data_IF_149452643185
#
_entry.id   IF_149452643185
#
_cell.length_a   1.000
_cell.length_b   1.000
_cell.length_c   1.000
_cell.angle_alpha   90.00
_cell.angle_beta   90.00
_cell.angle_gamma   90.00
#
_symmetry.space_group_name_H-M   'P 1'
#
loop_
_entity.id
_entity.type
_entity.pdbx_description
1 polymer ?
#
# COMPACT_ATOMS: atom_id res chain seq x y z
N UNK A 1 17.30 5.76 -3.90
CA UNK A 1 15.67 5.56 -3.06
C UNK A 1 14.81 4.75 -3.86
N UNK A 2 14.32 3.68 -2.81
CA UNK A 2 13.52 2.60 -3.77
C UNK A 2 11.98 3.25 -3.73
N UNK A 3 10.85 3.24 -4.54
CA UNK A 3 9.45 3.89 -4.41
C UNK A 3 8.79 2.85 -3.54
N UNK A 4 8.46 3.74 -2.59
CA UNK A 4 7.54 2.65 -1.47
C UNK A 4 6.23 3.31 -1.25
N UNK A 5 5.52 3.85 -2.54
CA UNK A 5 4.09 4.42 -2.41
C UNK A 5 3.63 4.95 -3.51
N UNK A 6 2.36 4.15 -3.97
CA UNK A 6 1.78 3.95 -5.00
C UNK A 6 0.54 4.31 -5.20
N UNK A 7 -0.21 4.86 -6.13
CA UNK A 7 -1.76 5.34 -6.09
C UNK A 7 -2.83 5.28 -6.86
N UNK A 8 -3.66 4.52 -6.94
CA UNK A 8 -4.57 3.93 -7.98
C UNK A 8 -5.64 5.03 -7.80
N UNK A 9 -6.00 5.75 -8.78
CA UNK A 9 -7.11 6.49 -9.05
C UNK A 9 -7.83 6.00 -10.49
N UNK A 10 -9.43 5.85 -9.90
CA UNK A 10 -10.27 5.70 -11.15
C UNK A 10 -11.24 6.49 -11.30
N UNK A 11 -11.85 7.02 -12.61
CA UNK A 11 -12.82 7.73 -13.00
C UNK A 11 -13.95 7.77 -12.65
N UNK A 12 -15.26 8.41 -12.95
CA UNK A 12 -16.53 7.88 -12.35
C UNK A 12 -17.02 6.36 -13.29
N UNK A 13 -16.21 6.15 -14.17
CA UNK A 13 -16.87 4.98 -14.88
C UNK A 13 -15.83 3.54 -14.91
N UNK A 14 -14.91 4.32 -13.64
CA UNK A 14 -14.18 2.99 -13.41
C UNK A 14 -14.22 2.40 -11.94
N UNK A 15 -13.95 0.61 -11.99
CA UNK A 15 -14.35 0.29 -11.51
C UNK A 15 -13.37 0.22 -9.45
N UNK A 16 -14.03 0.59 -8.52
CA UNK A 16 -13.23 0.46 -7.23
C UNK A 16 -12.79 -0.32 -6.72
N UNK A 17 -13.27 -1.89 -7.21
CA UNK A 17 -12.64 -3.22 -7.38
C UNK A 17 -11.30 -3.11 -7.82
N UNK A 18 -11.12 -2.87 -9.07
CA UNK A 18 -10.27 -2.93 -9.66
C UNK A 18 -9.26 -1.96 -8.99
N UNK A 19 -9.58 -0.50 -8.44
CA UNK A 19 -8.36 -0.10 -7.85
C UNK A 19 -7.70 -0.57 -7.10
N UNK A 20 -8.49 -1.44 -6.05
CA UNK A 20 -8.49 -1.82 -4.62
C UNK A 20 -7.40 -3.00 -5.33
N UNK A 21 -7.61 -3.86 -6.24
CA UNK A 21 -7.12 -5.06 -6.81
C UNK A 21 -5.54 -4.65 -7.49
N UNK A 22 -5.20 -3.28 -7.86
CA UNK A 22 -3.92 -2.97 -8.76
C UNK A 22 -3.42 -1.92 -7.52
N UNK A 23 -4.15 -1.63 -6.14
CA UNK A 23 -2.89 -1.25 -5.19
C UNK A 23 -2.19 -2.12 -4.28
N UNK A 24 -3.29 -3.17 -3.89
CA UNK A 24 -2.88 -4.64 -3.89
C UNK A 24 -1.68 -5.27 -4.37
N UNK A 25 -1.71 -4.91 -5.89
CA UNK A 25 -0.74 -5.47 -6.62
C UNK A 25 0.65 -4.82 -6.72
N UNK A 26 0.47 -3.80 -6.63
CA UNK A 26 1.54 -2.64 -6.96
C UNK A 26 2.25 -2.45 -5.54
N UNK A 27 1.24 -2.76 -4.35
CA UNK A 27 1.93 -2.42 -3.63
C UNK A 27 2.85 -3.61 -3.01
N UNK A 28 2.30 -4.79 -3.17
CA UNK A 28 3.51 -6.36 -3.11
C UNK A 28 3.95 -5.95 -3.89
N UNK A 29 4.37 -5.47 -5.35
CA UNK A 29 5.38 -5.31 -5.88
C UNK A 29 6.69 -4.62 -5.56
N UNK A 30 6.37 -3.37 -4.56
CA UNK A 30 6.98 -2.74 -3.85
C UNK A 30 7.36 -3.23 -2.90
N UNK A 31 7.10 -3.82 -2.17
CA UNK A 31 6.80 -4.72 -0.76
C UNK A 31 7.92 -5.83 -1.29
N UNK A 32 7.83 -6.64 -2.08
CA UNK A 32 8.81 -7.32 -2.77
C UNK A 32 10.02 -6.52 -3.11
N UNK A 33 10.60 -5.59 -3.63
CA UNK A 33 11.26 -5.31 -4.00
C UNK A 33 12.10 -4.34 -3.29
N UNK A 34 11.75 -4.06 -1.85
CA UNK A 34 12.28 -3.09 -0.86
C UNK A 34 13.00 -4.54 0.18
N UNK A 35 11.71 -5.19 0.23
CA UNK A 35 12.72 -7.00 1.12
C UNK A 35 13.82 -7.38 0.33
N UNK A 36 13.56 -7.16 -1.38
CA UNK A 36 14.99 -8.00 -1.89
C UNK A 36 15.98 -6.83 -1.59
N UNK A 37 16.03 -5.61 -1.69
CA UNK A 37 17.37 -4.74 -1.12
C UNK A 37 17.97 -4.61 0.36
N UNK A 38 16.52 -5.11 1.42
CA UNK A 38 16.92 -5.15 2.50
C UNK A 38 17.95 -6.29 2.82
N UNK A 39 17.60 -7.63 2.20
CA UNK A 39 18.11 -8.96 1.87
C UNK A 39 19.48 -9.01 1.50
N UNK A 40 19.68 -8.12 0.33
CA UNK A 40 20.66 -8.14 -0.37
C UNK A 40 21.99 -8.20 0.31
N UNK A 41 23.03 -9.41 0.19
CA UNK A 41 23.90 -10.01 1.14
C UNK A 41 24.04 -9.73 2.19
N UNK A 42 22.79 -9.81 3.23
CA UNK A 42 22.81 -10.42 4.79
C UNK A 42 22.88 -12.27 5.24
N UNK A 43 23.57 -12.47 6.03
CA UNK A 43 23.45 -14.05 6.20
C UNK A 43 22.48 -14.28 6.90
N UNK A 44 21.36 -12.91 7.64
CA UNK A 44 20.50 -13.37 8.18
C UNK A 44 19.16 -12.77 7.55
N UNK A 45 17.85 -13.85 7.35
CA UNK A 45 16.84 -12.96 7.04
C UNK A 45 16.18 -11.78 7.94
N UNK A 46 16.05 -10.79 8.08
CA UNK A 46 15.47 -9.76 8.49
C UNK A 46 14.41 -10.39 8.31
N UNK A 47 13.68 -10.46 9.78
CA UNK A 47 12.55 -10.73 10.45
C UNK A 47 11.59 -9.73 10.97
N UNK A 48 11.60 -8.08 9.95
CA UNK A 48 10.85 -7.39 11.01
C UNK A 48 9.47 -7.47 10.08
N UNK A 49 8.43 -7.78 10.97
CA UNK A 49 6.96 -7.68 10.66
C UNK A 49 6.27 -6.29 10.62
N UNK A 50 7.22 -5.53 9.57
CA UNK A 50 7.53 -3.90 9.06
C UNK A 50 6.09 -4.19 7.81
N UNK A 51 5.78 -2.93 8.26
CA UNK A 51 5.19 -2.05 6.90
C UNK A 51 6.20 -1.83 5.90
N UNK A 52 5.86 -2.87 4.64
CA UNK A 52 6.98 -2.65 3.38
C UNK A 52 6.78 -1.31 2.57
N UNK A 53 4.88 -1.12 2.05
CA UNK A 53 5.16 -0.23 1.36
C UNK A 53 3.41 0.44 1.69
N UNK A 54 3.26 1.26 1.26
CA UNK A 54 2.11 2.58 1.48
C UNK A 54 1.18 2.40 -0.16
N UNK A 55 0.00 2.43 0.22
CA UNK A 55 -0.97 2.35 -1.35
C UNK A 55 -2.09 3.36 -0.96
N UNK A 56 -2.60 3.61 -1.91
CA UNK A 56 -3.97 4.94 -1.97
C UNK A 56 -4.71 4.55 -2.63
N UNK A 57 -5.85 4.55 -2.72
CA UNK A 57 -6.66 4.59 -3.94
C UNK A 57 -7.60 5.83 -4.16
N UNK A 58 -7.88 6.34 -4.97
CA UNK A 58 -9.20 7.38 -5.21
C UNK A 58 -9.89 7.04 -6.02
N UNK A 59 -11.32 6.93 -6.11
CA UNK A 59 -12.73 7.20 -6.60
C UNK A 59 -13.73 7.44 -5.92
N UNK A 60 -14.38 7.77 -6.78
CA UNK A 60 -15.65 8.61 -6.41
C UNK A 60 -16.20 9.95 -5.13
N UNK A 61 -14.50 10.72 -5.02
CA UNK A 61 -14.44 11.47 -3.90
C UNK A 61 -13.35 11.18 -2.47
N UNK A 62 -13.61 9.46 -2.61
CA UNK A 62 -12.72 8.84 -1.63
C UNK A 62 -11.53 8.59 -1.94
N UNK A 63 -10.80 9.15 -0.42
CA UNK A 63 -9.04 8.98 -0.83
C UNK A 63 -8.94 7.80 0.38
N UNK A 64 -8.23 6.53 0.17
CA UNK A 64 -8.12 5.34 1.21
C UNK A 64 -6.46 5.06 0.96
N UNK A 65 -6.53 5.23 2.57
CA UNK A 65 -4.57 4.66 2.48
C UNK A 65 -4.60 3.80 3.03
N UNK A 66 -3.61 2.75 2.85
CA UNK A 66 -3.30 1.31 2.85
C UNK A 66 -1.74 1.11 3.19
N UNK A 67 -1.67 -0.13 3.63
CA UNK A 67 -0.31 -0.57 3.94
C UNK A 67 -0.42 -2.42 3.32
N UNK A 68 0.57 -2.34 3.13
CA UNK A 68 1.12 -3.74 2.78
C UNK A 68 2.10 -4.31 3.58
N UNK A 69 1.88 -5.25 4.34
CA UNK A 69 2.98 -6.54 4.71
C UNK A 69 3.38 -7.83 4.57
N UNK A 70 4.26 -8.21 4.54
CA UNK A 70 4.62 -9.27 4.08
C UNK A 70 4.49 -10.61 5.08
N UNK A 71 3.70 -11.71 4.95
CA UNK A 71 3.54 -12.63 5.85
C UNK A 71 4.46 -13.91 5.19
N UNK A 72 5.58 -14.48 6.09
CA UNK A 72 6.52 -15.56 5.41
C UNK A 72 5.71 -16.65 6.11
N UNK A 73 5.33 -17.78 4.76
CA UNK A 73 5.08 -19.11 5.26
C UNK A 73 6.14 -19.75 6.55
N UNK A 74 5.37 -20.10 7.47
CA UNK A 74 6.23 -21.34 8.29
C UNK A 74 6.96 -22.20 7.19
N UNK A 75 8.19 -22.24 7.14
CA UNK A 75 8.90 -23.30 6.66
C UNK A 75 8.24 -24.13 4.83
N UNK A 76 7.11 -23.90 5.08
CA UNK A 76 6.67 -25.35 3.93
C UNK A 76 5.74 -24.68 2.78
N UNK A 77 5.38 -23.59 2.15
CA UNK A 77 4.94 -23.37 1.36
C UNK A 77 5.36 -22.08 0.28
N UNK A 78 6.77 -21.95 0.61
CA UNK A 78 7.50 -21.19 -0.40
C UNK A 78 7.11 -19.93 -1.14
N UNK A 79 6.10 -19.44 -0.92
CA UNK A 79 5.22 -18.18 -1.60
C UNK A 79 4.89 -17.03 -0.27
N UNK A 80 5.61 -15.69 -0.36
CA UNK A 80 5.20 -14.99 0.33
C UNK A 80 4.38 -14.20 0.24
N UNK A 81 3.02 -14.25 0.98
CA UNK A 81 1.83 -13.97 1.40
C UNK A 81 1.81 -12.07 0.94
N UNK A 82 0.82 -11.62 0.65
CA UNK A 82 0.81 -9.85 0.78
C UNK A 82 -0.51 -9.78 1.53
N UNK A 83 -0.28 -9.02 2.61
CA UNK A 83 -1.64 -8.74 2.93
C UNK A 83 -1.73 -6.72 2.97
N UNK A 84 -2.79 -6.58 2.03
CA UNK A 84 -3.19 -5.20 2.17
C UNK A 84 -4.08 -4.73 3.61
N UNK A 85 -3.78 -3.89 4.20
CA UNK A 85 -4.41 -3.36 5.24
C UNK A 85 -5.07 -2.42 5.16
N UNK A 86 -6.05 -1.70 5.64
CA UNK A 86 -6.58 -0.34 5.43
C UNK A 86 -6.29 0.20 6.63
N UNK A 87 -5.36 1.85 6.35
CA UNK A 87 -5.42 2.53 7.24
C UNK A 87 -6.16 3.61 7.71
N UNK A 88 -6.77 3.92 6.81
CA UNK A 88 -7.82 5.21 6.66
C UNK A 88 -8.54 5.23 5.60
N UNK A 89 -9.84 5.99 5.53
CA UNK A 89 -10.24 6.86 4.22
C UNK A 89 -10.74 8.30 4.81
N UNK A 90 -10.85 9.06 3.88
CA UNK A 90 -11.30 10.29 3.85
C UNK A 90 -11.98 10.73 2.76
N UNK A 91 -13.05 11.56 3.29
CA UNK A 91 -14.45 11.52 1.99
C UNK A 91 -13.69 13.16 1.35
N UNK A 92 -13.08 13.31 0.41
CA UNK A 92 -12.18 14.25 -0.22
C UNK A 92 -13.40 15.55 -0.49
N UNK A 93 -14.04 15.16 -0.95
CA UNK A 93 -15.63 16.12 -1.04
C UNK A 93 -16.43 17.13 0.02
N UNK A 94 -16.25 16.23 1.16
CA UNK A 94 -17.35 16.46 2.31
C UNK A 94 -17.01 17.99 2.59
N UNK A 95 -15.88 18.55 3.13
CA UNK A 95 -15.50 19.29 3.85
C UNK A 95 -14.08 19.93 3.72
N UNK A 96 -13.59 21.15 4.25
CA UNK A 96 -12.29 21.24 3.75
C UNK A 96 -11.15 21.05 4.55
N UNK A 97 -11.87 20.94 6.45
CA UNK A 97 -11.25 20.17 7.43
C UNK A 97 -10.88 18.50 6.64
N UNK A 98 -11.33 17.67 6.77
CA UNK A 98 -11.51 16.44 5.78
C UNK A 98 -10.84 15.97 4.67
N UNK A 99 -10.58 17.13 3.82
CA UNK A 99 -10.26 17.62 2.72
C UNK A 99 -8.40 17.92 3.01
N UNK A 100 -8.18 18.66 3.73
CA UNK A 100 -6.89 19.09 4.34
C UNK A 100 -5.90 18.14 5.06
N UNK A 101 -6.83 17.22 5.79
CA UNK A 101 -6.29 15.92 6.58
C UNK A 101 -6.15 15.02 5.45
N UNK A 102 -7.44 14.18 4.62
CA UNK A 102 -6.85 13.75 3.72
C UNK A 102 -5.53 13.80 2.32
N UNK A 103 -5.30 15.58 1.80
CA UNK A 103 -4.12 15.76 1.39
C UNK A 103 -2.81 15.55 1.66
N UNK A 104 -2.99 16.21 3.61
CA UNK A 104 -1.53 16.22 4.29
C UNK A 104 -1.31 14.69 4.37
N UNK A 105 -2.05 14.18 4.74
CA UNK A 105 -1.86 12.06 4.90
C UNK A 105 -0.88 12.03 3.48
N UNK A 106 -2.05 11.77 2.06
CA UNK A 106 -1.36 11.49 0.68
C UNK A 106 -0.06 12.07 0.62
N UNK A 107 0.07 13.34 1.08
CA UNK A 107 1.32 14.09 0.75
C UNK A 107 2.85 13.35 1.99
N UNK A 108 2.49 12.68 2.92
CA UNK A 108 3.66 12.76 3.95
C UNK A 108 3.47 11.29 4.05
N UNK A 109 2.80 10.36 2.87
CA UNK A 109 2.87 9.07 2.31
C UNK A 109 4.06 8.33 1.50
#
# INVERSE_FOLDING_TARGET
MAPNFFLEAKGPDGSLVIAMQQACYNGALGACGIHSLQTYQQDELINNNNAYTLTSTYHGGQLKLYMIHINKPGYTDGHSKYIMTQLKGWSMTSDLETFCLGASAYQNA
#
